data_IF_414038625250
#
_entry.id   IF_414038625250
#
_cell.length_a   1.000
_cell.length_b   1.000
_cell.length_c   1.000
_cell.angle_alpha   90.00
_cell.angle_beta   90.00
_cell.angle_gamma   90.00
#
_symmetry.space_group_name_H-M   'P 1'
#
loop_
_entity.id
_entity.type
_entity.pdbx_description
1 polymer ?
#
# COMPACT_ATOMS: atom_id res chain seq x y z
N UNK A 1 9.76 5.65 16.52
CA UNK A 1 8.40 5.09 16.79
C UNK A 1 8.52 4.75 15.48
N UNK A 2 8.13 3.08 15.50
CA UNK A 2 8.12 1.90 14.69
C UNK A 2 6.32 1.98 14.05
N UNK A 3 6.33 1.89 12.99
CA UNK A 3 4.83 1.24 12.32
C UNK A 3 4.78 0.38 12.07
N UNK A 4 3.81 -0.39 13.15
CA UNK A 4 3.05 -1.78 12.06
C UNK A 4 2.89 -1.83 10.68
N UNK A 5 2.98 -3.48 10.19
CA UNK A 5 2.52 -3.40 8.85
C UNK A 5 0.73 -3.35 9.27
N UNK A 6 -0.08 -3.11 8.38
CA UNK A 6 -1.72 -2.34 8.27
C UNK A 6 -2.13 -4.22 8.41
N UNK A 7 -1.36 -5.27 7.61
CA UNK A 7 -1.94 -6.54 8.07
C UNK A 7 -2.32 -7.25 9.73
N UNK A 8 -3.39 -7.47 9.80
CA UNK A 8 -3.68 -8.18 11.50
C UNK A 8 -2.96 -9.24 11.61
N UNK A 9 -2.08 -9.34 12.64
CA UNK A 9 -1.51 -10.13 13.71
C UNK A 9 -0.20 -9.85 13.07
N UNK A 10 0.56 -9.56 11.76
CA UNK A 10 1.77 -9.39 10.75
C UNK A 10 2.51 -8.12 12.31
N UNK A 11 3.95 -8.95 12.80
CA UNK A 11 4.51 -8.31 13.90
C UNK A 11 5.86 -7.80 13.06
N UNK A 12 5.55 -7.49 12.22
CA UNK A 12 6.81 -6.82 10.65
C UNK A 12 6.08 -5.37 11.29
N UNK A 13 7.65 -4.48 11.81
CA UNK A 13 7.46 -3.29 12.30
C UNK A 13 8.69 -2.41 10.70
N UNK A 14 8.90 -0.90 10.46
CA UNK A 14 9.24 -0.35 9.47
C UNK A 14 9.70 0.98 10.55
N UNK A 15 10.64 1.71 10.33
CA UNK A 15 11.37 2.95 11.13
C UNK A 15 10.99 3.78 10.04
N UNK A 16 10.55 4.10 8.96
CA UNK A 16 10.26 4.67 7.52
C UNK A 16 9.16 5.79 7.94
N UNK A 17 9.72 6.92 7.88
CA UNK A 17 8.48 7.81 8.07
C UNK A 17 7.07 7.42 6.94
N UNK A 18 6.16 6.57 7.36
CA UNK A 18 4.98 6.51 6.35
C UNK A 18 3.61 6.64 7.79
N UNK A 19 2.89 6.78 7.09
CA UNK A 19 1.29 6.97 7.87
C UNK A 19 0.92 5.39 7.80
N UNK A 20 1.23 4.83 6.75
CA UNK A 20 0.67 3.36 6.79
C UNK A 20 1.52 2.24 5.92
N UNK A 21 1.95 1.27 6.01
CA UNK A 21 2.84 0.51 5.80
C UNK A 21 2.55 -0.59 5.02
N UNK A 22 2.81 -1.79 4.36
CA UNK A 22 2.84 -3.02 4.29
C UNK A 22 4.25 -3.82 3.78
N UNK A 23 4.13 -4.37 4.85
CA UNK A 23 5.56 -5.37 4.80
C UNK A 23 6.01 -6.20 3.78
N UNK A 24 7.20 -6.80 3.37
CA UNK A 24 7.58 -6.98 1.88
C UNK A 24 7.05 -9.01 2.02
N UNK A 25 6.55 -9.17 2.76
CA UNK A 25 5.76 -10.35 3.23
C UNK A 25 4.48 -10.50 2.28
N UNK A 26 3.75 -9.17 3.11
CA UNK A 26 1.91 -8.83 2.57
C UNK A 26 1.68 -7.80 1.09
N UNK A 27 3.19 -7.33 0.52
CA UNK A 27 3.18 -6.54 -0.46
C UNK A 27 3.11 -7.73 -1.75
N UNK A 28 3.51 -8.74 -1.84
CA UNK A 28 3.46 -9.48 -3.40
C UNK A 28 2.58 -10.06 -3.28
N UNK A 29 1.24 -10.05 -2.38
CA UNK A 29 0.00 -10.66 -2.16
C UNK A 29 -0.85 -9.72 -2.92
N UNK A 30 -0.42 -8.72 -3.13
CA UNK A 30 -1.78 -7.69 -4.04
C UNK A 30 -1.03 -7.81 -5.47
N UNK A 31 -2.46 -7.47 -6.58
CA UNK A 31 -2.29 -7.78 -7.76
C UNK A 31 -0.90 -7.14 -8.62
N UNK A 32 -0.51 -7.81 -9.13
CA UNK A 32 0.51 -6.93 -9.79
C UNK A 32 -0.01 -5.75 -10.50
N UNK A 33 -0.89 -5.88 -11.35
CA UNK A 33 -1.57 -4.97 -11.98
C UNK A 33 -1.62 -3.21 -11.15
N UNK A 34 -2.59 -4.23 -10.29
CA UNK A 34 -2.62 -2.45 -8.63
C UNK A 34 -1.08 -1.82 -8.20
N UNK A 35 -0.51 -2.75 -7.89
CA UNK A 35 0.34 -2.33 -7.95
C UNK A 35 1.60 -1.62 -8.69
N UNK A 36 1.87 -1.66 -9.91
CA UNK A 36 1.93 -0.94 -10.74
C UNK A 36 1.34 0.13 -11.26
N UNK A 37 -0.02 0.37 -11.22
CA UNK A 37 -0.68 1.75 -11.23
C UNK A 37 -0.37 2.46 -9.93
N UNK A 38 -0.42 2.01 -8.79
CA UNK A 38 -0.23 2.52 -7.61
C UNK A 38 1.35 3.69 -7.85
N UNK A 39 2.11 2.70 -8.14
CA UNK A 39 3.80 3.20 -8.18
C UNK A 39 3.41 4.01 -9.54
N UNK A 40 2.92 4.32 -9.93
CA UNK A 40 3.10 5.25 -11.22
C UNK A 40 2.35 5.98 -10.61
N UNK A 41 1.58 6.46 -10.59
CA UNK A 41 0.19 7.62 -9.97
C UNK A 41 0.94 8.02 -8.62
N UNK A 42 2.12 7.68 -8.06
CA UNK A 42 2.60 8.00 -6.93
C UNK A 42 3.64 8.76 -7.66
N UNK A 43 4.34 7.92 -8.14
CA UNK A 43 5.93 8.40 -9.12
C UNK A 43 5.01 10.42 -9.62
N UNK A 44 4.00 10.24 -10.56
CA UNK A 44 3.82 11.03 -11.39
C UNK A 44 3.59 11.96 -9.82
N UNK A 45 2.60 11.61 -9.00
CA UNK A 45 2.10 13.20 -8.07
C UNK A 45 3.34 13.26 -7.31
N UNK A 46 4.37 12.68 -7.03
CA UNK A 46 6.05 13.11 -6.56
C UNK A 46 6.40 13.89 -7.03
N UNK A 47 6.38 13.83 -8.26
CA UNK A 47 7.16 14.85 -9.21
C UNK A 47 6.66 16.10 -10.29
N UNK A 48 5.39 15.96 -9.96
CA UNK A 48 4.32 16.93 -10.41
C UNK A 48 3.44 17.51 -9.65
N UNK A 49 3.07 17.13 -8.51
CA UNK A 49 2.19 17.61 -7.39
C UNK A 49 0.82 17.32 -7.99
N UNK A 50 0.76 16.78 -9.48
CA UNK A 50 -0.41 16.92 -9.60
C UNK A 50 -1.47 16.07 -8.66
N UNK A 51 -2.90 17.02 -8.45
CA UNK A 51 -4.03 16.73 -7.29
C UNK A 51 -4.65 15.37 -7.43
N UNK A 52 -4.82 15.35 -8.96
CA UNK A 52 -5.75 14.20 -9.04
C UNK A 52 -4.94 12.53 -8.99
N UNK A 53 -3.33 12.68 -9.10
CA UNK A 53 -2.80 11.71 -9.46
C UNK A 53 -3.03 11.29 -8.15
N UNK A 54 -2.37 12.08 -7.01
CA UNK A 54 -2.60 11.88 -5.59
C UNK A 54 -4.22 11.22 -5.19
N UNK A 55 -5.27 11.96 -5.61
CA UNK A 55 -6.14 10.91 -4.57
C UNK A 55 -6.18 9.43 -5.66
N UNK A 56 -5.70 9.67 -6.95
CA UNK A 56 -6.25 8.36 -7.26
C UNK A 56 -5.22 7.26 -6.76
N UNK A 57 -3.89 7.71 -6.00
CA UNK A 57 -3.30 7.31 -5.28
C UNK A 57 -3.72 6.39 -4.16
N UNK A 58 -4.24 7.09 -3.08
CA UNK A 58 -4.70 7.43 -2.22
C UNK A 58 -6.03 6.08 -2.00
N UNK A 59 -7.33 6.66 -3.24
CA UNK A 59 -8.22 5.81 -3.63
C UNK A 59 -7.54 4.13 -3.62
N UNK A 60 -6.57 4.12 -4.46
CA UNK A 60 -5.70 2.59 -4.45
C UNK A 60 -5.24 2.21 -3.76
N UNK A 61 -4.54 2.74 -2.79
CA UNK A 61 -4.05 2.95 -1.73
C UNK A 61 -4.79 2.09 -0.70
N UNK A 62 -6.03 2.52 -0.86
CA UNK A 62 -7.52 1.51 0.34
C UNK A 62 -7.66 0.36 0.15
N UNK A 63 -7.59 0.28 -1.16
CA UNK A 63 -7.82 -0.56 -1.96
C UNK A 63 -6.86 -1.90 -1.96
N UNK A 64 -5.56 -1.35 -2.61
CA UNK A 64 -4.48 -2.28 -2.11
C UNK A 64 -4.39 -2.49 -0.21
N UNK A 65 -4.55 -2.23 -0.12
CA UNK A 65 -4.36 -2.48 1.90
C UNK A 65 -5.57 -3.69 2.16
N UNK A 66 -6.90 -3.29 1.25
CA UNK A 66 -7.98 -4.28 1.58
C UNK A 66 -7.64 -5.77 1.62
N UNK A 67 -7.24 -5.64 -0.05
CA UNK A 67 -6.93 -6.68 -0.89
C UNK A 67 -5.92 -7.75 -0.40
N UNK A 68 -4.26 -6.73 1.00
CA UNK A 68 -3.28 -7.63 1.00
C UNK A 68 -4.18 -8.00 2.78
N UNK A 69 -5.15 -7.30 3.03
CA UNK A 69 -5.87 -7.91 4.43
C UNK A 69 -6.55 -9.43 3.95
N UNK A 70 -7.67 -9.13 2.99
CA UNK A 70 -8.31 -10.61 2.65
C UNK A 70 -7.24 -11.56 2.58
N UNK A 71 -6.24 -11.29 1.51
CA UNK A 71 -5.17 -12.48 0.92
C UNK A 71 -4.59 -13.00 2.03
N UNK A 72 -3.82 -12.30 3.17
CA UNK A 72 -3.19 -12.82 4.19
C UNK A 72 -4.18 -13.40 5.18
N UNK A 73 -5.67 -13.14 5.21
CA UNK A 73 -6.52 -13.64 5.87
C UNK A 73 -6.96 -15.12 4.83
N UNK A 74 -6.32 -15.36 3.60
CA UNK A 74 -6.74 -16.96 3.02
C UNK A 74 -8.44 -16.09 2.18
N UNK A 75 -8.96 -14.89 2.46
CA UNK A 75 -10.33 -14.58 1.76
C UNK A 75 -9.52 -13.93 0.14
N UNK A 76 -10.15 -14.76 -0.77
CA UNK A 76 -10.36 -13.92 -1.97
C UNK A 76 -11.48 -13.47 -2.88
#
# INVERSE_FOLDING_TARGET
MRLTCCVPYCKRTTDRPFDEWLCGKHWPLVDKKARRVYGRRARVWRRYHRHSDGEAACRLWRWIKRQAIERAAGIS
#
